data_IF_120735400643
#
_entry.id   IF_120735400643
#
_cell.length_a   1.000
_cell.length_b   1.000
_cell.length_c   1.000
_cell.angle_alpha   90.00
_cell.angle_beta   90.00
_cell.angle_gamma   90.00
#
_symmetry.space_group_name_H-M   'P 1'
#
loop_
_entity.id
_entity.type
_entity.pdbx_description
1 polymer ?
2 non-polymer ?
3 non-polymer ?
4 water ?
#
# COMPACT_ATOMS: atom_id res chain seq x y z
N UNK A 1 -4.66 -6.43 -29.27
CA UNK A 1 -3.72 -7.30 -28.59
C UNK A 1 -2.85 -6.58 -27.58
N UNK A 2 -1.53 -6.87 -27.60
CA UNK A 2 -0.53 -6.25 -26.71
C UNK A 2 -0.25 -4.80 -27.10
N UNK A 3 -0.43 -4.47 -28.41
CA UNK A 3 -0.26 -3.13 -29.00
C UNK A 3 -1.14 -2.10 -28.28
N UNK A 4 -2.40 -2.47 -27.99
CA UNK A 4 -3.39 -1.66 -27.28
C UNK A 4 -2.89 -1.32 -25.88
N UNK A 5 -2.41 -2.33 -25.13
CA UNK A 5 -1.86 -2.18 -23.76
C UNK A 5 -0.60 -1.29 -23.72
N UNK A 6 0.27 -1.40 -24.74
CA UNK A 6 1.48 -0.59 -24.86
C UNK A 6 1.18 0.91 -24.99
N UNK A 7 0.19 1.28 -25.83
CA UNK A 7 -0.23 2.68 -26.02
C UNK A 7 -0.81 3.30 -24.76
N UNK A 8 -1.41 2.48 -23.87
CA UNK A 8 -1.97 2.91 -22.59
C UNK A 8 -0.80 3.26 -21.66
N UNK A 9 0.23 2.39 -21.61
CA UNK A 9 1.43 2.56 -20.80
C UNK A 9 2.24 3.76 -21.24
N UNK A 10 2.33 4.01 -22.56
CA UNK A 10 3.01 5.17 -23.13
C UNK A 10 2.27 6.46 -22.77
N UNK A 11 0.92 6.40 -22.71
CA UNK A 11 0.06 7.52 -22.31
C UNK A 11 0.31 7.83 -20.83
N UNK A 12 0.42 6.77 -19.99
CA UNK A 12 0.68 6.87 -18.57
C UNK A 12 2.07 7.41 -18.23
N UNK A 13 3.03 7.24 -19.16
CA UNK A 13 4.41 7.73 -19.01
C UNK A 13 4.50 9.26 -19.12
N UNK A 14 3.60 9.89 -19.90
CA UNK A 14 3.61 11.35 -20.10
C UNK A 14 3.00 12.12 -18.93
N UNK A 15 2.06 11.50 -18.18
CA UNK A 15 1.42 12.11 -17.02
C UNK A 15 2.31 11.98 -15.76
N UNK A 16 3.47 11.29 -15.89
CA UNK A 16 4.43 11.07 -14.81
C UNK A 16 5.17 12.35 -14.39
N UNK A 17 5.22 13.35 -15.29
CA UNK A 17 5.87 14.64 -15.05
C UNK A 17 4.95 15.57 -14.22
N UNK A 18 3.62 15.34 -14.29
CA UNK A 18 2.63 16.13 -13.56
C UNK A 18 2.50 15.64 -12.12
N UNK A 19 2.74 14.33 -11.89
CA UNK A 19 2.68 13.69 -10.56
C UNK A 19 4.07 13.67 -9.88
N UNK A 20 5.06 14.38 -10.47
CA UNK A 20 6.41 14.57 -9.91
C UNK A 20 6.44 15.98 -9.28
N UNK A 21 5.63 16.91 -9.85
CA UNK A 21 5.43 18.28 -9.38
C UNK A 21 4.45 18.23 -8.19
N UNK A 22 3.40 17.38 -8.32
CA UNK A 22 2.38 17.14 -7.30
C UNK A 22 3.02 16.44 -6.09
N UNK A 23 4.05 15.60 -6.32
CA UNK A 23 4.82 14.89 -5.29
C UNK A 23 5.65 15.91 -4.48
N UNK A 24 6.05 16.99 -5.14
CA UNK A 24 6.79 18.10 -4.54
C UNK A 24 5.90 18.94 -3.64
N UNK A 25 4.63 19.18 -4.08
CA UNK A 25 3.61 19.93 -3.32
C UNK A 25 3.27 19.18 -2.02
N UNK A 26 3.28 17.84 -2.08
CA UNK A 26 3.02 16.96 -0.95
C UNK A 26 4.25 16.97 0.00
N UNK A 27 5.47 16.87 -0.58
CA UNK A 27 6.73 16.85 0.18
C UNK A 27 6.99 18.10 1.03
N UNK A 28 6.53 19.26 0.55
CA UNK A 28 6.66 20.53 1.26
C UNK A 28 5.82 20.56 2.50
N UNK A 29 4.55 20.14 2.37
CA UNK A 29 3.55 20.07 3.45
C UNK A 29 4.02 19.07 4.52
N UNK A 30 4.52 17.88 4.10
CA UNK A 30 4.99 16.81 4.98
C UNK A 30 6.24 17.21 5.79
N UNK A 31 7.22 17.90 5.16
CA UNK A 31 8.46 18.38 5.81
C UNK A 31 8.15 19.48 6.83
N UNK A 32 7.10 20.27 6.56
CA UNK A 32 6.62 21.35 7.42
C UNK A 32 6.01 20.74 8.68
N UNK A 33 5.16 19.71 8.51
CA UNK A 33 4.48 18.98 9.58
C UNK A 33 5.44 18.15 10.44
N UNK A 34 6.48 17.58 9.82
CA UNK A 34 7.48 16.76 10.51
C UNK A 34 8.28 17.56 11.55
N UNK A 35 8.79 18.77 11.17
CA UNK A 35 9.53 19.63 12.10
C UNK A 35 8.59 20.24 13.17
N UNK A 36 7.27 20.23 12.90
CA UNK A 36 6.23 20.69 13.81
C UNK A 36 5.93 19.62 14.87
N UNK A 37 5.73 18.37 14.43
CA UNK A 37 5.45 17.24 15.32
C UNK A 37 6.67 16.86 16.19
N UNK A 38 7.90 17.06 15.66
CA UNK A 38 9.15 16.74 16.36
C UNK A 38 9.43 17.63 17.59
N UNK A 39 8.81 18.81 17.65
CA UNK A 39 8.93 19.74 18.78
C UNK A 39 8.05 19.30 19.95
N UNK A 40 7.08 18.40 19.68
CA UNK A 40 6.15 17.82 20.67
C UNK A 40 6.86 16.68 21.43
N UNK A 41 6.49 16.50 22.72
CA UNK A 41 7.05 15.48 23.61
C UNK A 41 6.67 14.05 23.17
N UNK A 42 5.40 13.84 22.81
CA UNK A 42 4.86 12.55 22.36
C UNK A 42 5.47 12.11 21.02
N UNK A 43 5.58 13.05 20.06
CA UNK A 43 6.11 12.79 18.73
C UNK A 43 7.55 13.31 18.57
N UNK A 44 8.36 13.17 19.65
CA UNK A 44 9.77 13.60 19.70
C UNK A 44 10.67 12.81 18.73
N UNK A 45 10.46 11.50 18.66
CA UNK A 45 11.22 10.61 17.78
C UNK A 45 10.51 10.27 16.48
N UNK A 46 9.65 11.18 15.99
CA UNK A 46 8.89 10.99 14.76
C UNK A 46 9.81 11.21 13.53
N UNK A 47 9.62 10.37 12.53
CA UNK A 47 10.37 10.42 11.28
C UNK A 47 9.51 10.03 10.11
N UNK A 48 10.02 10.28 8.90
CA UNK A 48 9.32 9.93 7.67
C UNK A 48 9.68 8.52 7.26
N UNK A 49 8.70 7.74 6.80
CA UNK A 49 8.94 6.40 6.32
C UNK A 49 8.88 6.40 4.80
N UNK A 50 10.02 6.04 4.18
CA UNK A 50 10.19 5.93 2.74
C UNK A 50 9.54 4.64 2.26
N UNK A 51 8.48 4.76 1.43
CA UNK A 51 7.68 3.62 0.95
C UNK A 51 7.63 3.44 -0.58
N UNK A 52 7.73 4.54 -1.35
CA UNK A 52 7.60 4.50 -2.81
C UNK A 52 8.80 4.87 -3.66
N UNK A 53 8.55 5.64 -4.74
CA UNK A 53 9.52 6.09 -5.76
C UNK A 53 9.90 7.58 -5.66
N UNK A 54 8.91 8.48 -5.52
CA UNK A 54 9.14 9.92 -5.43
C UNK A 54 9.70 10.31 -4.08
N UNK A 55 10.98 10.81 -4.07
CA UNK A 55 11.78 11.21 -2.89
C UNK A 55 12.01 10.01 -1.96
N UNK A 56 11.37 8.86 -2.30
CA UNK A 56 11.26 7.56 -1.61
C UNK A 56 10.13 7.59 -0.57
N UNK A 57 9.91 8.76 0.08
CA UNK A 57 8.91 9.01 1.13
C UNK A 57 7.46 9.14 0.65
N UNK A 58 7.24 9.50 -0.62
CA UNK A 58 5.91 9.69 -1.20
C UNK A 58 5.50 8.49 -2.09
N UNK A 59 4.24 8.04 -1.93
CA UNK A 59 3.64 6.92 -2.65
C UNK A 59 2.40 7.40 -3.45
N UNK A 60 1.87 6.54 -4.34
CA UNK A 60 0.71 6.85 -5.19
C UNK A 60 -0.36 5.74 -5.08
N UNK A 61 -1.61 6.12 -4.70
CA UNK A 61 -2.73 5.20 -4.52
C UNK A 61 -3.84 5.32 -5.59
N UNK A 62 -3.89 6.45 -6.31
CA UNK A 62 -4.87 6.77 -7.38
C UNK A 62 -4.32 7.95 -8.23
N UNK A 63 -5.01 8.46 -9.32
CA UNK A 63 -4.43 9.59 -10.09
C UNK A 63 -4.07 10.86 -9.29
N UNK A 64 -4.82 11.13 -8.20
CA UNK A 64 -4.59 12.29 -7.34
C UNK A 64 -4.28 11.92 -5.87
N UNK A 65 -4.43 10.63 -5.51
CA UNK A 65 -4.17 10.13 -4.15
C UNK A 65 -2.68 9.90 -3.90
N UNK A 66 -2.19 10.35 -2.73
CA UNK A 66 -0.82 10.18 -2.29
C UNK A 66 -0.79 9.55 -0.91
N UNK A 67 0.15 8.62 -0.67
CA UNK A 67 0.26 7.93 0.61
C UNK A 67 1.54 8.26 1.35
N UNK A 68 1.41 8.91 2.51
CA UNK A 68 2.55 9.29 3.35
C UNK A 68 2.45 8.50 4.67
N UNK A 69 3.60 8.01 5.15
CA UNK A 69 3.69 7.21 6.37
C UNK A 69 4.73 7.85 7.30
N UNK A 70 4.28 8.27 8.49
CA UNK A 70 5.13 8.86 9.52
C UNK A 70 5.46 7.75 10.51
N UNK A 71 6.72 7.34 10.59
CA UNK A 71 7.15 6.30 11.52
C UNK A 71 7.45 6.88 12.90
N UNK A 72 7.35 6.04 13.93
CA UNK A 72 7.62 6.41 15.31
C UNK A 72 8.34 5.22 15.94
N UNK A 73 9.67 5.35 16.16
CA UNK A 73 10.52 4.32 16.75
C UNK A 73 10.04 4.01 18.18
N UNK A 74 9.54 2.78 18.38
CA UNK A 74 9.02 2.30 19.66
C UNK A 74 9.91 1.16 20.20
N UNK A 75 10.94 1.47 21.02
CA UNK A 75 11.79 0.41 21.57
C UNK A 75 11.12 -0.28 22.75
N UNK A 76 11.50 -1.56 23.03
CA UNK A 76 10.95 -2.40 24.13
C UNK A 76 9.43 -2.56 23.99
N UNK A 77 9.01 -3.12 22.86
CA UNK A 77 7.61 -3.34 22.48
C UNK A 77 7.23 -4.83 22.58
N UNK A 78 6.08 -5.10 23.23
CA UNK A 78 5.53 -6.44 23.38
C UNK A 78 4.17 -6.50 22.67
N UNK A 79 3.99 -7.48 21.77
CA UNK A 79 2.75 -7.62 20.98
C UNK A 79 1.87 -8.75 21.49
N UNK A 80 0.56 -8.47 21.57
CA UNK A 80 -0.47 -9.41 22.02
C UNK A 80 -1.53 -9.50 20.93
N UNK A 81 -1.67 -10.69 20.31
CA UNK A 81 -2.61 -10.94 19.22
C UNK A 81 -4.08 -10.82 19.65
N UNK A 82 -4.89 -10.09 18.86
CA UNK A 82 -6.31 -9.90 19.12
C UNK A 82 -7.16 -11.00 18.48
N UNK A 83 -8.03 -11.66 19.28
CA UNK A 83 -8.96 -12.77 18.97
C UNK A 83 -8.60 -13.56 17.69
N UNK A 84 -7.34 -14.04 17.63
CA UNK A 84 -6.76 -14.84 16.55
C UNK A 84 -7.03 -14.28 15.13
N UNK A 85 -7.09 -12.92 15.02
CA UNK A 85 -7.30 -12.19 13.77
C UNK A 85 -6.05 -12.23 12.89
N UNK A 86 -4.88 -12.57 13.51
CA UNK A 86 -3.54 -12.75 12.92
C UNK A 86 -2.88 -11.45 12.46
N UNK A 87 -3.66 -10.41 12.11
CA UNK A 87 -3.11 -9.12 11.69
C UNK A 87 -3.24 -8.04 12.76
N UNK A 88 -4.27 -8.13 13.63
CA UNK A 88 -4.51 -7.12 14.66
C UNK A 88 -3.89 -7.50 15.99
N UNK A 89 -3.25 -6.51 16.65
CA UNK A 89 -2.49 -6.67 17.88
C UNK A 89 -2.68 -5.52 18.87
N UNK A 90 -2.49 -5.79 20.17
CA UNK A 90 -2.52 -4.77 21.23
C UNK A 90 -1.07 -4.35 21.45
N UNK A 91 -0.81 -3.06 21.66
CA UNK A 91 0.57 -2.61 21.90
C UNK A 91 0.82 -2.45 23.40
N UNK A 92 1.77 -3.22 23.93
CA UNK A 92 2.17 -3.21 25.33
C UNK A 92 3.68 -2.98 25.44
N UNK A 93 4.14 -2.43 26.58
CA UNK A 93 5.56 -2.17 26.82
C UNK A 93 6.20 -3.17 27.76
N UNK A 94 7.48 -3.53 27.49
CA UNK A 94 8.29 -4.49 28.27
C UNK A 94 8.49 -4.06 29.73
N UNK A 98 10.62 1.67 31.46
CA UNK A 98 11.19 2.94 31.91
C UNK A 98 10.24 4.13 31.60
N UNK A 99 10.74 5.39 31.72
CA UNK A 99 9.93 6.58 31.45
C UNK A 99 9.94 6.93 29.94
N UNK A 100 9.05 6.27 29.18
CA UNK A 100 8.90 6.45 27.74
C UNK A 100 8.07 7.71 27.38
N UNK A 101 8.34 8.38 26.22
CA UNK A 101 7.57 9.59 25.88
C UNK A 101 6.12 9.35 25.45
N UNK A 102 5.79 8.10 25.10
CA UNK A 102 4.48 7.65 24.65
C UNK A 102 3.48 7.43 25.81
N UNK A 103 3.95 7.61 27.06
CA UNK A 103 3.23 7.41 28.33
C UNK A 103 1.84 8.06 28.44
N UNK A 104 1.60 9.19 27.75
CA UNK A 104 0.33 9.92 27.79
C UNK A 104 -0.86 9.24 27.07
N UNK A 105 -0.60 8.17 26.30
CA UNK A 105 -1.66 7.45 25.57
C UNK A 105 -1.96 6.04 26.10
N UNK A 106 -1.30 5.63 27.19
CA UNK A 106 -1.47 4.32 27.80
C UNK A 106 -2.73 4.20 28.66
N UNK A 107 -3.25 2.96 28.78
CA UNK A 107 -4.42 2.58 29.57
C UNK A 107 -4.13 1.23 30.24
N UNK A 108 -3.28 1.29 31.27
CA UNK A 108 -2.81 0.12 32.03
C UNK A 108 -1.51 -0.38 31.45
N UNK A 109 -1.61 -1.10 30.32
CA UNK A 109 -0.47 -1.65 29.58
C UNK A 109 -0.71 -1.47 28.08
N UNK A 110 -2.00 -1.44 27.67
CA UNK A 110 -2.45 -1.28 26.28
C UNK A 110 -2.29 0.19 25.85
N UNK A 111 -1.55 0.40 24.75
CA UNK A 111 -1.31 1.72 24.15
C UNK A 111 -2.46 2.01 23.19
N UNK A 112 -3.29 3.00 23.55
CA UNK A 112 -4.49 3.40 22.81
C UNK A 112 -4.16 4.06 21.46
N UNK A 113 -4.69 3.46 20.38
CA UNK A 113 -4.53 3.92 19.00
C UNK A 113 -5.30 5.21 18.74
N UNK A 114 -6.57 5.27 19.20
CA UNK A 114 -7.45 6.43 19.06
C UNK A 114 -6.95 7.64 19.84
N UNK A 115 -6.33 7.41 21.02
CA UNK A 115 -5.77 8.47 21.87
C UNK A 115 -4.55 9.11 21.22
N UNK A 116 -3.71 8.30 20.54
CA UNK A 116 -2.51 8.78 19.84
C UNK A 116 -2.88 9.45 18.52
N UNK A 117 -3.87 8.89 17.79
CA UNK A 117 -4.35 9.43 16.51
C UNK A 117 -5.10 10.75 16.69
N UNK A 118 -5.66 11.00 17.89
CA UNK A 118 -6.36 12.25 18.23
C UNK A 118 -5.37 13.42 18.35
N UNK A 119 -4.24 13.21 19.08
CA UNK A 119 -3.21 14.24 19.26
C UNK A 119 -2.52 14.52 17.93
N UNK A 120 -2.22 13.44 17.16
CA UNK A 120 -1.60 13.46 15.83
C UNK A 120 -2.45 14.29 14.85
N UNK A 121 -3.77 13.98 14.77
CA UNK A 121 -4.75 14.67 13.91
C UNK A 121 -4.88 16.15 14.28
N UNK A 122 -4.89 16.49 15.59
CA UNK A 122 -5.05 17.86 16.09
C UNK A 122 -3.86 18.76 15.75
N UNK A 123 -2.61 18.26 15.90
CA UNK A 123 -1.40 19.03 15.57
C UNK A 123 -1.37 19.37 14.07
N UNK A 124 -1.76 18.38 13.21
CA UNK A 124 -1.86 18.53 11.75
C UNK A 124 -2.94 19.56 11.40
N UNK A 125 -4.13 19.45 12.04
CA UNK A 125 -5.24 20.38 11.85
C UNK A 125 -4.89 21.82 12.32
N UNK A 126 -3.89 21.94 13.22
CA UNK A 126 -3.41 23.22 13.77
C UNK A 126 -2.38 23.91 12.88
N UNK A 127 -1.42 23.14 12.30
CA UNK A 127 -0.40 23.74 11.43
C UNK A 127 -0.86 23.89 9.98
N UNK A 128 -1.99 23.25 9.63
CA UNK A 128 -2.62 23.35 8.30
C UNK A 128 -3.29 24.73 8.15
N UNK A 129 -3.68 25.33 9.30
CA UNK A 129 -4.28 26.66 9.42
C UNK A 129 -3.19 27.74 9.63
N UNK A 130 -1.99 27.33 10.10
CA UNK A 130 -0.84 28.22 10.33
C UNK A 130 -0.25 28.62 8.98
N UNK A 131 0.12 27.63 8.14
CA UNK A 131 0.65 27.85 6.80
C UNK A 131 -0.50 27.62 5.77
N UNK A 132 -1.53 28.50 5.89
CA UNK A 132 -2.74 28.50 5.06
C UNK A 132 -2.59 29.40 3.80
N UNK A 133 -1.34 29.80 3.50
CA UNK A 133 -0.97 30.58 2.30
C UNK A 133 -0.52 29.62 1.18
N UNK A 134 -0.95 28.36 1.31
CA UNK A 134 -0.80 27.20 0.43
C UNK A 134 -2.04 26.37 0.78
N UNK A 135 -3.05 26.38 -0.11
CA UNK A 135 -4.36 25.75 0.07
C UNK A 135 -4.31 24.26 0.49
N UNK A 136 -4.40 23.99 1.80
CA UNK A 136 -4.39 22.63 2.36
C UNK A 136 -5.41 22.53 3.51
N UNK A 137 -6.40 21.62 3.34
CA UNK A 137 -7.50 21.38 4.29
C UNK A 137 -7.73 19.89 4.51
N UNK A 138 -8.43 19.52 5.60
CA UNK A 138 -8.77 18.13 5.93
C UNK A 138 -10.07 17.67 5.28
N UNK A 147 -5.34 7.51 7.51
CA UNK A 147 -6.07 8.00 8.68
C UNK A 147 -6.37 9.50 8.57
N UNK A 148 -5.30 10.35 8.51
CA UNK A 148 -5.42 11.81 8.39
C UNK A 148 -5.32 12.17 6.90
N UNK A 149 -6.44 12.61 6.29
CA UNK A 149 -6.48 12.96 4.87
C UNK A 149 -6.47 14.48 4.67
N UNK A 150 -5.53 14.97 3.83
CA UNK A 150 -5.40 16.38 3.47
C UNK A 150 -5.71 16.56 1.99
N UNK A 151 -5.98 17.80 1.57
CA UNK A 151 -6.27 18.14 0.18
C UNK A 151 -5.53 19.41 -0.19
N UNK A 152 -4.48 19.26 -1.00
CA UNK A 152 -3.65 20.37 -1.47
C UNK A 152 -4.20 20.90 -2.81
N UNK A 153 -4.75 22.14 -2.77
CA UNK A 153 -5.30 22.91 -3.89
C UNK A 153 -6.44 22.22 -4.66
N UNK A 154 -7.55 21.87 -3.95
CA UNK A 154 -8.80 21.28 -4.49
C UNK A 154 -8.62 20.09 -5.48
N UNK A 155 -7.43 19.48 -5.53
CA UNK A 155 -7.16 18.39 -6.47
C UNK A 155 -6.34 17.27 -5.83
N UNK A 156 -5.10 17.58 -5.42
CA UNK A 156 -4.12 16.66 -4.84
C UNK A 156 -4.54 16.18 -3.44
N UNK A 157 -4.96 14.91 -3.33
CA UNK A 157 -5.36 14.29 -2.05
C UNK A 157 -4.17 13.53 -1.46
N UNK A 158 -3.96 13.66 -0.14
CA UNK A 158 -2.86 12.97 0.52
C UNK A 158 -3.30 12.33 1.85
N UNK A 159 -3.23 10.98 1.89
CA UNK A 159 -3.56 10.19 3.06
C UNK A 159 -2.29 10.00 3.86
N UNK A 160 -2.28 10.51 5.09
CA UNK A 160 -1.15 10.43 6.02
C UNK A 160 -1.44 9.36 7.08
N UNK A 161 -0.45 8.50 7.35
CA UNK A 161 -0.61 7.39 8.29
C UNK A 161 0.48 7.41 9.37
N UNK A 162 0.07 7.33 10.66
CA UNK A 162 1.00 7.26 11.77
C UNK A 162 1.30 5.79 12.03
N UNK A 163 2.57 5.40 11.92
CA UNK A 163 3.01 4.01 12.11
C UNK A 163 3.98 3.87 13.28
N UNK A 164 3.89 2.73 13.97
CA UNK A 164 4.80 2.38 15.07
C UNK A 164 5.84 1.40 14.52
N UNK A 165 7.11 1.80 14.56
CA UNK A 165 8.22 0.97 14.09
C UNK A 165 8.70 0.05 15.18
N UNK A 166 8.87 -1.23 14.83
CA UNK A 166 9.42 -2.25 15.72
C UNK A 166 10.57 -2.90 14.94
N UNK A 167 11.79 -2.81 15.50
CA UNK A 167 12.99 -3.38 14.90
C UNK A 167 13.11 -4.88 15.17
N UNK A 168 12.26 -5.42 16.07
CA UNK A 168 12.16 -6.82 16.47
C UNK A 168 11.75 -7.75 15.30
N UNK A 169 11.83 -9.09 15.55
CA UNK A 169 11.45 -10.13 14.59
C UNK A 169 9.96 -10.06 14.26
N UNK A 170 9.59 -10.43 13.02
CA UNK A 170 8.22 -10.40 12.54
C UNK A 170 7.37 -11.44 13.30
N UNK A 171 6.16 -11.04 13.77
CA UNK A 171 5.33 -11.98 14.55
C UNK A 171 4.93 -13.27 13.82
N UNK A 172 4.75 -14.37 14.56
CA UNK A 172 4.42 -15.72 14.07
C UNK A 172 3.45 -15.79 12.88
N UNK A 173 2.42 -14.92 12.81
CA UNK A 173 1.43 -14.92 11.72
C UNK A 173 2.04 -14.77 10.32
N UNK A 174 3.25 -14.18 10.26
CA UNK A 174 4.02 -13.91 9.04
C UNK A 174 4.93 -15.07 8.59
N UNK A 175 5.14 -16.08 9.45
CA UNK A 175 6.00 -17.25 9.21
C UNK A 175 5.89 -17.90 7.82
N UNK A 176 4.65 -18.05 7.32
CA UNK A 176 4.40 -18.66 6.02
C UNK A 176 4.05 -17.62 4.95
N UNK A 177 4.15 -16.33 5.31
CA UNK A 177 3.93 -15.21 4.40
C UNK A 177 5.19 -14.89 3.61
N UNK A 178 5.14 -13.89 2.70
CA UNK A 178 6.27 -13.49 1.83
C UNK A 178 6.89 -14.72 1.11
N UNK A 179 6.05 -15.56 0.47
CA UNK A 179 6.50 -16.77 -0.21
C UNK A 179 7.22 -16.45 -1.52
N UNK A 180 8.43 -15.91 -1.39
CA UNK A 180 9.27 -15.48 -2.49
C UNK A 180 10.46 -16.43 -2.74
N UNK A 181 10.64 -17.47 -1.88
CA UNK A 181 11.76 -18.44 -1.93
C UNK A 181 12.07 -19.00 -3.30
N UNK A 182 11.04 -19.32 -4.08
CA UNK A 182 11.19 -19.91 -5.40
C UNK A 182 11.27 -18.87 -6.52
N UNK A 183 11.17 -17.58 -6.18
CA UNK A 183 11.19 -16.45 -7.11
C UNK A 183 12.42 -15.55 -6.85
N UNK A 184 12.43 -14.85 -5.71
CA UNK A 184 13.50 -13.93 -5.34
C UNK A 184 14.61 -14.61 -4.54
N UNK A 185 14.34 -15.82 -4.01
CA UNK A 185 15.24 -16.70 -3.22
C UNK A 185 15.00 -16.67 -1.72
N UNK A 186 15.56 -17.67 -1.04
CA UNK A 186 15.53 -17.83 0.42
C UNK A 186 16.48 -16.81 1.05
N UNK A 187 17.67 -16.57 0.43
CA UNK A 187 18.67 -15.59 0.89
C UNK A 187 18.03 -14.20 1.04
N UNK A 188 17.26 -13.79 0.02
CA UNK A 188 16.55 -12.53 -0.07
C UNK A 188 15.41 -12.43 0.95
N UNK A 189 14.58 -13.49 1.10
CA UNK A 189 13.48 -13.55 2.09
C UNK A 189 14.03 -13.32 3.51
N UNK A 190 15.16 -13.95 3.84
CA UNK A 190 15.87 -13.83 5.12
C UNK A 190 16.31 -12.40 5.36
N UNK A 191 16.85 -11.73 4.31
CA UNK A 191 17.34 -10.35 4.41
C UNK A 191 16.20 -9.35 4.59
N UNK A 192 15.08 -9.54 3.85
CA UNK A 192 13.89 -8.69 3.96
C UNK A 192 13.23 -8.83 5.34
N UNK A 193 13.21 -10.06 5.90
CA UNK A 193 12.66 -10.36 7.24
C UNK A 193 13.52 -9.81 8.37
N UNK A 194 14.72 -9.27 8.05
CA UNK A 194 15.63 -8.64 8.99
C UNK A 194 15.30 -7.14 9.09
N UNK A 195 14.50 -6.63 8.15
CA UNK A 195 14.06 -5.23 8.14
C UNK A 195 12.97 -5.01 9.22
N UNK A 196 12.75 -3.76 9.71
CA UNK A 196 11.68 -3.56 10.71
C UNK A 196 10.28 -3.78 10.12
N UNK A 197 9.27 -3.82 11.00
CA UNK A 197 7.87 -3.92 10.61
C UNK A 197 7.11 -2.78 11.27
N UNK A 198 5.90 -2.45 10.76
CA UNK A 198 5.15 -1.31 11.25
C UNK A 198 3.76 -1.67 11.76
N UNK A 199 3.29 -0.92 12.77
CA UNK A 199 1.98 -1.11 13.37
C UNK A 199 1.17 0.14 13.11
N UNK A 200 0.05 0.00 12.38
CA UNK A 200 -0.84 1.10 12.02
C UNK A 200 -2.21 1.01 12.75
N UNK A 201 -2.82 2.13 13.20
CA UNK A 201 -4.13 2.01 13.88
C UNK A 201 -5.20 1.39 12.99
N UNK A 202 -6.09 0.58 13.60
CA UNK A 202 -7.19 -0.11 12.93
C UNK A 202 -8.29 0.88 12.50
N UNK A 203 -8.96 0.56 11.38
CA UNK A 203 -10.05 1.31 10.77
C UNK A 203 -11.37 1.09 11.52
N UNK A 211 -15.41 -1.53 17.34
CA UNK A 211 -14.09 -0.91 17.25
C UNK A 211 -13.26 -1.20 18.52
N UNK A 212 -11.94 -1.46 18.36
CA UNK A 212 -11.01 -1.76 19.46
C UNK A 212 -9.68 -1.00 19.36
N UNK A 213 -8.91 -0.96 20.47
CA UNK A 213 -7.59 -0.30 20.56
C UNK A 213 -6.48 -1.22 20.01
N UNK A 214 -6.70 -1.74 18.80
CA UNK A 214 -5.80 -2.66 18.12
C UNK A 214 -5.06 -1.97 16.98
N UNK A 215 -3.89 -2.53 16.63
CA UNK A 215 -2.98 -2.06 15.58
C UNK A 215 -2.78 -3.19 14.57
N UNK A 216 -2.74 -2.84 13.27
CA UNK A 216 -2.55 -3.77 12.16
C UNK A 216 -1.09 -3.78 11.71
N UNK A 217 -0.55 -4.97 11.35
CA UNK A 217 0.81 -5.14 10.83
C UNK A 217 0.88 -4.61 9.42
N UNK A 218 1.86 -3.72 9.16
CA UNK A 218 2.07 -3.11 7.86
C UNK A 218 3.46 -3.41 7.34
N UNK A 219 3.52 -3.73 6.05
CA UNK A 219 4.74 -4.08 5.35
C UNK A 219 4.84 -3.38 4.01
N UNK A 220 4.24 -2.17 3.89
CA UNK A 220 4.21 -1.36 2.67
C UNK A 220 5.58 -0.89 2.24
N UNK A 221 6.49 -0.75 3.19
CA UNK A 221 7.88 -0.33 2.99
C UNK A 221 8.69 -1.40 2.24
N UNK A 222 8.25 -2.66 2.28
CA UNK A 222 8.92 -3.77 1.61
C UNK A 222 8.68 -3.73 0.10
N UNK A 223 7.55 -3.15 -0.35
CA UNK A 223 7.18 -3.09 -1.77
C UNK A 223 8.26 -2.47 -2.68
N UNK A 224 8.86 -1.33 -2.27
CA UNK A 224 9.92 -0.64 -3.04
C UNK A 224 11.19 -1.55 -3.19
N UNK A 225 11.44 -2.39 -2.19
CA UNK A 225 12.57 -3.30 -2.19
C UNK A 225 12.45 -4.35 -3.30
N UNK A 226 11.24 -4.93 -3.46
CA UNK A 226 10.92 -5.98 -4.41
C UNK A 226 10.64 -5.45 -5.81
N UNK A 227 9.90 -4.35 -5.97
CA UNK A 227 9.59 -3.82 -7.30
C UNK A 227 10.83 -3.41 -8.13
N UNK A 228 11.85 -2.83 -7.48
CA UNK A 228 13.10 -2.39 -8.13
C UNK A 228 14.15 -3.53 -8.27
N UNK A 229 13.77 -4.77 -7.90
CA UNK A 229 14.60 -5.99 -7.93
C UNK A 229 13.64 -7.16 -7.95
N UNK A 230 12.85 -7.24 -9.03
CA UNK A 230 11.69 -8.10 -9.18
C UNK A 230 11.87 -9.42 -9.90
N UNK A 231 13.03 -9.65 -10.48
CA UNK A 231 13.25 -10.88 -11.24
C UNK A 231 13.98 -11.99 -10.52
N UNK A 232 13.94 -13.20 -11.09
CA UNK A 232 14.67 -14.34 -10.56
C UNK A 232 16.15 -14.10 -10.89
N UNK A 233 16.39 -13.54 -12.08
CA UNK A 233 17.70 -13.17 -12.58
C UNK A 233 18.04 -11.80 -12.04
N UNK A 234 19.24 -11.66 -11.46
CA UNK A 234 19.75 -10.40 -10.90
C UNK A 234 19.78 -9.27 -11.95
N UNK A 235 19.95 -9.62 -13.25
CA UNK A 235 20.02 -8.69 -14.38
C UNK A 235 18.65 -8.42 -15.06
N UNK A 236 17.52 -8.79 -14.41
CA UNK A 236 16.19 -8.55 -14.97
C UNK A 236 15.97 -7.04 -15.18
N UNK A 237 15.68 -6.65 -16.43
CA UNK A 237 15.44 -5.29 -16.92
C UNK A 237 16.67 -4.34 -16.79
N UNK A 238 17.88 -4.91 -16.88
CA UNK A 238 19.15 -4.17 -16.88
C UNK A 238 19.70 -4.12 -18.33
N UNK A 239 19.20 -5.02 -19.19
CA UNK A 239 19.54 -5.14 -20.61
C UNK A 239 18.32 -5.54 -21.45
N UNK A 240 18.25 -5.05 -22.71
CA UNK A 240 17.19 -5.30 -23.69
C UNK A 240 16.77 -6.79 -23.82
N UNK A 241 17.78 -7.71 -23.80
CA UNK A 241 17.65 -9.18 -23.90
C UNK A 241 16.98 -9.84 -22.68
N UNK A 242 16.72 -9.06 -21.60
CA UNK A 242 16.11 -9.52 -20.34
C UNK A 242 15.08 -8.53 -19.80
N UNK A 243 14.23 -7.97 -20.69
CA UNK A 243 13.19 -7.03 -20.29
C UNK A 243 11.84 -7.73 -20.05
N UNK A 244 11.38 -7.76 -18.79
CA UNK A 244 10.13 -8.39 -18.40
C UNK A 244 8.96 -7.40 -18.32
N UNK A 245 7.73 -7.91 -18.20
CA UNK A 245 6.52 -7.10 -18.13
C UNK A 245 5.83 -7.16 -16.78
N UNK A 246 6.60 -7.33 -15.70
CA UNK A 246 6.08 -7.39 -14.34
C UNK A 246 5.50 -6.03 -13.91
N UNK A 247 6.31 -4.95 -13.89
CA UNK A 247 5.87 -3.59 -13.51
C UNK A 247 4.67 -3.12 -14.33
N UNK A 248 4.71 -3.38 -15.65
CA UNK A 248 3.67 -3.03 -16.63
C UNK A 248 2.33 -3.66 -16.32
N UNK A 249 2.33 -4.94 -15.87
CA UNK A 249 1.10 -5.63 -15.46
C UNK A 249 0.55 -5.02 -14.23
N UNK A 250 1.41 -4.64 -13.26
CA UNK A 250 0.95 -3.96 -12.04
C UNK A 250 0.40 -2.56 -12.37
N UNK A 251 1.08 -1.81 -13.28
CA UNK A 251 0.67 -0.48 -13.71
C UNK A 251 -0.71 -0.54 -14.41
N UNK A 252 -0.92 -1.58 -15.26
CA UNK A 252 -2.16 -1.82 -15.98
C UNK A 252 -3.26 -2.33 -15.07
N UNK A 253 -2.91 -3.17 -14.08
CA UNK A 253 -3.90 -3.70 -13.13
C UNK A 253 -4.37 -2.59 -12.20
N UNK A 254 -3.44 -1.71 -11.76
CA UNK A 254 -3.76 -0.55 -10.91
C UNK A 254 -4.67 0.41 -11.66
N UNK A 255 -4.28 0.79 -12.90
CA UNK A 255 -5.02 1.71 -13.76
C UNK A 255 -6.43 1.25 -14.05
N UNK A 256 -6.63 -0.07 -14.29
CA UNK A 256 -7.96 -0.66 -14.55
C UNK A 256 -8.93 -0.37 -13.38
N UNK A 257 -8.49 -0.55 -12.13
CA UNK A 257 -9.30 -0.27 -10.94
C UNK A 257 -9.56 1.23 -10.77
N UNK A 258 -8.52 2.09 -10.94
CA UNK A 258 -8.63 3.56 -10.86
C UNK A 258 -9.73 4.09 -11.80
N UNK A 259 -9.78 3.55 -13.05
CA UNK A 259 -10.75 3.91 -14.07
C UNK A 259 -12.14 3.40 -13.71
N UNK A 260 -12.25 2.16 -13.19
CA UNK A 260 -13.52 1.58 -12.76
C UNK A 260 -14.10 2.32 -11.55
N UNK A 261 -13.24 2.72 -10.61
CA UNK A 261 -13.60 3.47 -9.41
C UNK A 261 -14.10 4.88 -9.78
N UNK A 262 -13.52 5.49 -10.83
CA UNK A 262 -13.90 6.80 -11.35
C UNK A 262 -15.22 6.72 -12.11
N UNK A 263 -15.40 5.63 -12.90
CA UNK A 263 -16.61 5.39 -13.69
C UNK A 263 -17.83 5.09 -12.81
N UNK A 264 -17.61 4.46 -11.64
CA UNK A 264 -18.68 4.08 -10.72
C UNK A 264 -18.54 4.72 -9.32
N UNK A 265 -18.04 5.98 -9.27
CA UNK A 265 -17.90 6.77 -8.05
C UNK A 265 -19.30 7.23 -7.61
N UNK A 266 -20.27 6.97 -8.50
CA UNK A 266 -21.68 7.27 -8.40
C UNK A 266 -22.44 6.24 -7.56
N UNK A 267 -22.06 4.93 -7.64
CA UNK A 267 -22.79 3.86 -6.97
C UNK A 267 -22.12 3.25 -5.70
N UNK A 268 -20.98 3.79 -5.25
CA UNK A 268 -20.24 3.46 -4.01
C UNK A 268 -19.82 1.97 -3.77
N UNK A 269 -20.10 1.04 -4.72
CA UNK A 269 -19.73 -0.38 -4.57
C UNK A 269 -18.22 -0.65 -4.62
N UNK A 270 -17.44 0.24 -5.25
CA UNK A 270 -15.99 0.04 -5.39
C UNK A 270 -15.15 0.85 -4.39
N UNK A 271 -15.78 1.49 -3.40
CA UNK A 271 -15.15 2.32 -2.37
C UNK A 271 -14.17 1.59 -1.45
N UNK A 272 -14.45 0.31 -1.16
CA UNK A 272 -13.60 -0.49 -0.28
C UNK A 272 -12.36 -1.04 -0.99
N UNK A 273 -12.47 -1.31 -2.32
CA UNK A 273 -11.36 -1.81 -3.15
C UNK A 273 -10.34 -0.70 -3.41
N UNK A 274 -9.05 -1.01 -3.25
CA UNK A 274 -7.95 -0.08 -3.45
C UNK A 274 -6.79 -0.73 -4.22
N UNK A 275 -5.72 0.06 -4.50
CA UNK A 275 -4.49 -0.39 -5.17
C UNK A 275 -3.83 -1.54 -4.40
N UNK A 276 -4.03 -1.58 -3.06
CA UNK A 276 -3.52 -2.60 -2.13
C UNK A 276 -3.98 -4.01 -2.50
N UNK A 277 -5.25 -4.16 -2.89
CA UNK A 277 -5.86 -5.43 -3.30
C UNK A 277 -5.32 -5.88 -4.63
N UNK A 278 -5.09 -4.91 -5.55
CA UNK A 278 -4.55 -5.12 -6.89
C UNK A 278 -3.09 -5.59 -6.77
N UNK A 279 -2.30 -4.93 -5.88
CA UNK A 279 -0.89 -5.23 -5.59
C UNK A 279 -0.76 -6.64 -5.03
N UNK A 280 -1.53 -6.95 -3.95
CA UNK A 280 -1.55 -8.26 -3.29
C UNK A 280 -1.76 -9.36 -4.31
N UNK A 281 -2.84 -9.26 -5.13
CA UNK A 281 -3.15 -10.23 -6.17
C UNK A 281 -2.03 -10.36 -7.22
N UNK A 282 -1.42 -9.22 -7.66
CA UNK A 282 -0.33 -9.21 -8.64
C UNK A 282 0.87 -9.99 -8.11
N UNK A 283 1.28 -9.69 -6.86
CA UNK A 283 2.41 -10.36 -6.22
C UNK A 283 2.14 -11.84 -6.00
N UNK A 284 0.88 -12.24 -5.75
CA UNK A 284 0.56 -13.68 -5.63
C UNK A 284 0.78 -14.36 -6.98
N UNK A 285 0.54 -13.64 -8.12
CA UNK A 285 0.81 -14.15 -9.48
C UNK A 285 2.35 -14.23 -9.70
N UNK A 286 3.15 -13.37 -9.01
CA UNK A 286 4.61 -13.40 -9.09
C UNK A 286 5.17 -14.68 -8.44
N UNK A 287 4.56 -15.12 -7.30
CA UNK A 287 4.89 -16.34 -6.58
C UNK A 287 4.48 -17.54 -7.46
N UNK A 288 3.29 -17.43 -8.12
CA UNK A 288 2.72 -18.43 -9.01
C UNK A 288 3.62 -18.62 -10.23
N UNK A 289 4.14 -17.52 -10.81
CA UNK A 289 5.02 -17.50 -11.98
C UNK A 289 6.42 -16.95 -11.60
N UNK A 290 7.31 -17.79 -10.99
CA UNK A 290 8.61 -17.28 -10.52
C UNK A 290 9.68 -16.98 -11.57
N UNK A 291 9.61 -17.62 -12.75
CA UNK A 291 10.56 -17.45 -13.85
C UNK A 291 10.32 -16.17 -14.63
N UNK A 292 11.41 -15.53 -15.08
CA UNK A 292 11.35 -14.31 -15.88
C UNK A 292 10.81 -14.59 -17.28
N UNK A 293 10.90 -15.87 -17.74
CA UNK A 293 10.37 -16.30 -19.04
C UNK A 293 8.82 -16.30 -19.01
N UNK A 294 8.21 -16.39 -17.80
CA UNK A 294 6.76 -16.36 -17.61
C UNK A 294 6.24 -14.90 -17.60
N UNK A 295 7.15 -13.92 -17.79
CA UNK A 295 6.86 -12.49 -17.83
C UNK A 295 7.55 -11.78 -19.00
N UNK A 296 7.76 -12.46 -20.13
CA UNK A 296 8.39 -11.84 -21.31
C UNK A 296 7.58 -10.67 -21.84
N UNK A 297 8.26 -9.58 -22.24
CA UNK A 297 7.69 -8.34 -22.77
C UNK A 297 6.78 -8.54 -23.99
N UNK A 298 7.04 -9.59 -24.81
CA UNK A 298 6.24 -9.94 -25.98
C UNK A 298 4.87 -10.52 -25.56
N UNK A 299 4.80 -11.07 -24.32
CA UNK A 299 3.60 -11.69 -23.76
C UNK A 299 2.81 -10.75 -22.84
N UNK A 300 3.00 -9.42 -22.96
CA UNK A 300 2.31 -8.41 -22.13
C UNK A 300 0.81 -8.70 -22.00
N UNK A 301 0.12 -8.97 -23.12
CA UNK A 301 -1.29 -9.31 -23.18
C UNK A 301 -1.65 -10.55 -22.39
N UNK A 302 -0.90 -11.64 -22.65
CA UNK A 302 -1.04 -12.94 -21.98
C UNK A 302 -0.82 -12.84 -20.47
N UNK A 303 0.24 -12.11 -20.03
CA UNK A 303 0.60 -11.91 -18.61
C UNK A 303 -0.42 -11.08 -17.87
N UNK A 304 -0.84 -9.94 -18.46
CA UNK A 304 -1.84 -9.04 -17.89
C UNK A 304 -3.15 -9.77 -17.64
N UNK A 305 -3.51 -10.67 -18.57
CA UNK A 305 -4.71 -11.50 -18.50
C UNK A 305 -4.63 -12.49 -17.34
N UNK A 306 -3.45 -13.10 -17.09
CA UNK A 306 -3.23 -14.02 -15.97
C UNK A 306 -3.45 -13.29 -14.63
N UNK A 307 -3.13 -11.98 -14.59
CA UNK A 307 -3.32 -11.14 -13.42
C UNK A 307 -4.82 -10.86 -13.27
N UNK A 308 -5.50 -10.56 -14.39
CA UNK A 308 -6.94 -10.29 -14.47
C UNK A 308 -7.73 -11.54 -14.01
N UNK A 309 -7.36 -12.74 -14.51
CA UNK A 309 -7.97 -14.04 -14.20
C UNK A 309 -7.80 -14.39 -12.71
N UNK A 310 -6.59 -14.27 -12.16
CA UNK A 310 -6.39 -14.55 -10.74
C UNK A 310 -7.19 -13.57 -9.87
N UNK A 311 -7.19 -12.26 -10.23
CA UNK A 311 -7.95 -11.26 -9.49
C UNK A 311 -9.45 -11.53 -9.53
N UNK A 312 -9.98 -11.98 -10.69
CA UNK A 312 -11.40 -12.32 -10.86
C UNK A 312 -11.75 -13.58 -10.06
N UNK A 313 -10.76 -14.51 -9.91
CA UNK A 313 -10.90 -15.73 -9.13
C UNK A 313 -10.99 -15.35 -7.65
N UNK A 314 -10.21 -14.33 -7.23
CA UNK A 314 -10.21 -13.77 -5.88
C UNK A 314 -11.55 -13.14 -5.56
N UNK A 315 -12.07 -12.32 -6.48
CA UNK A 315 -13.36 -11.66 -6.33
C UNK A 315 -14.50 -12.67 -6.18
N UNK A 316 -14.52 -13.73 -7.03
CA UNK A 316 -15.56 -14.78 -7.03
C UNK A 316 -15.55 -15.68 -5.79
N UNK A 317 -14.35 -16.14 -5.36
CA UNK A 317 -14.17 -17.03 -4.20
C UNK A 317 -14.17 -16.30 -2.86
N UNK A 318 -14.18 -14.94 -2.89
CA UNK A 318 -14.15 -14.06 -1.70
C UNK A 318 -12.91 -14.35 -0.85
N UNK A 319 -11.80 -14.62 -1.54
CA UNK A 319 -10.51 -14.95 -0.96
C UNK A 319 -9.37 -14.24 -1.67
N UNK A 320 -8.69 -13.35 -0.94
CA UNK A 320 -7.47 -12.64 -1.32
C UNK A 320 -6.66 -12.56 -0.03
N UNK A 321 -5.65 -13.44 0.06
CA UNK A 321 -4.78 -13.58 1.21
C UNK A 321 -3.81 -12.42 1.32
N UNK A 322 -3.59 -11.92 2.55
CA UNK A 322 -2.60 -10.88 2.80
C UNK A 322 -1.24 -11.52 2.45
N UNK A 323 -0.41 -10.82 1.64
CA UNK A 323 0.88 -11.32 1.17
C UNK A 323 1.89 -11.69 2.28
N UNK A 324 1.75 -11.09 3.46
CA UNK A 324 2.66 -11.33 4.59
C UNK A 324 2.05 -12.17 5.67
N UNK A 325 0.70 -12.23 5.74
CA UNK A 325 -0.06 -13.00 6.73
C UNK A 325 -1.05 -13.88 5.95
N UNK A 326 -0.71 -15.16 5.65
CA UNK A 326 -1.65 -16.00 4.88
C UNK A 326 -3.07 -16.15 5.48
N UNK A 327 -3.18 -16.29 6.82
CA UNK A 327 -4.47 -16.50 7.50
C UNK A 327 -5.38 -15.25 7.55
N UNK A 328 -4.95 -14.12 6.99
CA UNK A 328 -5.73 -12.90 6.92
C UNK A 328 -6.27 -12.69 5.50
N UNK A 329 -7.62 -12.73 5.39
CA UNK A 329 -8.38 -12.54 4.14
C UNK A 329 -8.80 -11.07 3.97
N UNK A 330 -8.22 -10.38 2.96
CA UNK A 330 -8.51 -8.99 2.59
C UNK A 330 -9.92 -8.87 1.97
N UNK A 331 -10.44 -10.00 1.42
CA UNK A 331 -11.73 -10.16 0.77
C UNK A 331 -12.73 -10.90 1.67
N UNK A 332 -12.60 -10.74 3.00
CA UNK A 332 -13.52 -11.36 3.94
C UNK A 332 -14.87 -10.62 3.86
N UNK A 333 -15.98 -11.34 4.11
CA UNK A 333 -17.34 -10.79 4.10
C UNK A 333 -17.44 -9.61 5.06
N UNK A 334 -16.64 -9.68 6.14
CA UNK A 334 -16.48 -8.70 7.22
C UNK A 334 -15.88 -7.38 6.70
N UNK A 335 -14.89 -7.46 5.78
CA UNK A 335 -14.18 -6.31 5.21
C UNK A 335 -14.84 -5.68 3.98
N UNK A 336 -15.30 -6.52 3.02
CA UNK A 336 -15.98 -6.10 1.78
C UNK A 336 -17.20 -7.00 1.58
N UNK A 337 -18.38 -6.40 1.33
CA UNK A 337 -19.63 -7.14 1.12
C UNK A 337 -19.62 -7.90 -0.22
N UNK A 338 -20.37 -9.02 -0.31
CA UNK A 338 -20.44 -9.90 -1.48
C UNK A 338 -20.92 -9.21 -2.77
N UNK A 339 -21.88 -8.28 -2.65
CA UNK A 339 -22.43 -7.54 -3.80
C UNK A 339 -21.44 -6.52 -4.36
N UNK A 340 -20.55 -6.00 -3.50
CA UNK A 340 -19.48 -5.07 -3.92
C UNK A 340 -18.47 -5.87 -4.76
N UNK A 341 -18.21 -7.14 -4.35
CA UNK A 341 -17.32 -8.06 -5.06
C UNK A 341 -17.92 -8.52 -6.39
N UNK A 342 -19.24 -8.78 -6.44
CA UNK A 342 -19.95 -9.22 -7.66
C UNK A 342 -20.08 -8.10 -8.68
N UNK A 343 -20.02 -6.83 -8.22
CA UNK A 343 -20.12 -5.63 -9.07
C UNK A 343 -18.80 -5.48 -9.82
N UNK A 344 -17.67 -5.66 -9.11
CA UNK A 344 -16.33 -5.61 -9.69
C UNK A 344 -16.09 -6.83 -10.58
N UNK A 345 -16.64 -8.02 -10.20
CA UNK A 345 -16.54 -9.25 -11.00
C UNK A 345 -17.21 -9.03 -12.36
N UNK A 346 -18.44 -8.47 -12.38
CA UNK A 346 -19.17 -8.23 -13.61
C UNK A 346 -18.60 -7.07 -14.44
N UNK A 347 -18.02 -6.03 -13.80
CA UNK A 347 -17.42 -4.90 -14.52
C UNK A 347 -16.13 -5.32 -15.22
N UNK A 348 -15.23 -6.05 -14.52
CA UNK A 348 -13.96 -6.55 -15.07
C UNK A 348 -14.23 -7.58 -16.17
N UNK A 349 -15.09 -8.60 -15.88
CA UNK A 349 -15.51 -9.66 -16.82
C UNK A 349 -15.95 -9.03 -18.13
N UNK A 350 -16.69 -7.91 -18.05
CA UNK A 350 -17.15 -7.13 -19.19
C UNK A 350 -15.97 -6.46 -19.92
N UNK A 351 -15.05 -5.81 -19.17
CA UNK A 351 -13.86 -5.14 -19.75
C UNK A 351 -12.95 -6.14 -20.46
N UNK A 352 -12.90 -7.38 -19.96
CA UNK A 352 -12.17 -8.51 -20.52
C UNK A 352 -12.87 -8.93 -21.84
N UNK A 353 -14.22 -8.99 -21.83
CA UNK A 353 -15.08 -9.40 -22.96
C UNK A 353 -15.46 -8.27 -23.95
N UNK A 354 -14.79 -7.10 -23.83
CA UNK A 354 -15.03 -5.95 -24.71
C UNK A 354 -13.72 -5.21 -25.09
N UNK A 355 -12.58 -5.94 -25.05
CA UNK A 355 -11.23 -5.49 -25.40
C UNK A 355 -10.78 -4.22 -24.63
N UNK A 356 -11.17 -4.16 -23.33
CA UNK A 356 -10.90 -3.12 -22.34
C UNK A 356 -11.23 -1.68 -22.83
N UNK A 357 -12.55 -1.34 -22.90
CA UNK A 357 -12.92 0.02 -23.36
C UNK A 357 -12.62 1.15 -22.38
N UNK A 358 -12.23 0.82 -21.12
CA UNK A 358 -11.90 1.84 -20.13
C UNK A 358 -10.47 2.39 -20.38
N UNK A 359 -9.76 1.79 -21.35
CA UNK A 359 -8.42 2.21 -21.77
C UNK A 359 -8.48 2.95 -23.13
N UNK A 360 -9.70 3.24 -23.64
CA UNK A 360 -9.93 3.95 -24.91
C UNK A 360 -9.32 5.35 -24.88
N UNK A 361 -8.59 5.72 -25.96
CA UNK A 361 -7.93 7.02 -26.12
C UNK A 361 -8.05 7.52 -27.55
X LIG B 1 12.09 -7.41 -14.98
X LIG C 1 1.93 -4.33 2.07
X LIG C 1 0.75 -3.71 4.21
X LIG C 1 1.25 -4.74 4.75
X LIG C 1 0.58 -2.33 2.07
X LIG C 1 0.91 -2.11 0.73
X LIG C 1 -0.37 -0.50 1.39
X LIG C 1 3.35 -6.99 -1.55
X LIG C 1 5.59 -8.02 -2.08
X LIG C 1 4.73 -7.02 -1.35
X LIG C 1 5.25 -6.08 -0.48
X LIG C 1 4.48 -5.14 0.18
X LIG C 1 3.09 -5.12 -0.01
X LIG C 1 2.56 -6.05 -0.91
X LIG C 1 2.27 -4.12 0.73
X LIG C 1 1.75 -3.01 0.06
X LIG C 1 1.11 -3.43 2.77
X LIG C 1 6.57 -6.10 -0.23
X LIG C 1 0.25 -0.95 0.30
X LIG C 1 -0.20 -1.29 2.47
X LIG C 1 -0.06 -2.93 4.77
X LIG C 1 0.85 -6.10 -1.19
#
# INVERSE_FOLDING_TARGET
GASKLRAVLEKLKLSRDDISTAAGMVKGVVDHLLLRLKCDSAFRGVGLLNTGSYYEHVKISAPNEFDVMFKLEVPRIQLEEYSNTRAYYFVKFKRNPKENPLSQFLEGEILSASKMLSKFRKIIKEEINDIKDTDVIMKRKRGGSPAVTLLISEKISVDITLALESKSSWPASTQEGLRIQNWLSAKVRKQLRLKPFYLVPKHAKEGNGFQEETWRLSFSHIEKEILNNHGKSKTCCENKEEKCCRKDCLKLMKYLLEQLKERFKDKKHLDKFSSYHVKTAFFHVCTQNPQDSQWDRKDLGLCFDNCVTYFLQCLRTEKLENYFIPEFNLFSSNLIDKRSKEFLTKQIEYERNNEFPVFDEF
ZN ZN
YM9 C10 C11 O12 C17 C18 C20 C1 C14 C2 C3 C4 C5 C6 C7 C8 C9 F15 N19 N21 O13 CL16
#
